data_IF_476625705640
#
_entry.id   IF_476625705640
#
_cell.length_a   1.000
_cell.length_b   1.000
_cell.length_c   1.000
_cell.angle_alpha   90.00
_cell.angle_beta   90.00
_cell.angle_gamma   90.00
#
_symmetry.space_group_name_H-M   'P 1'
#
loop_
_entity.id
_entity.type
_entity.pdbx_description
1 polymer ?
#
# COMPACT_ATOMS: atom_id res chain seq x y z
N UNK A 1 42.25 40.77 -25.42
CA UNK A 1 41.03 39.99 -24.65
C UNK A 1 40.64 41.36 -24.23
N UNK A 2 39.28 42.06 -24.25
CA UNK A 2 39.06 43.27 -23.95
C UNK A 2 38.34 42.51 -22.52
N UNK A 3 38.70 43.16 -21.40
CA UNK A 3 38.66 43.40 -20.17
C UNK A 3 36.42 43.29 -19.86
N UNK A 4 36.32 44.11 -20.59
CA UNK A 4 34.61 43.81 -20.19
C UNK A 4 34.17 42.27 -21.19
N UNK A 5 34.84 41.42 -21.89
CA UNK A 5 34.43 40.32 -22.18
C UNK A 5 34.45 39.35 -20.85
N UNK A 6 35.69 39.16 -20.39
CA UNK A 6 35.86 38.56 -19.18
C UNK A 6 34.83 38.73 -18.20
N UNK A 7 34.55 40.09 -17.67
CA UNK A 7 33.32 39.79 -16.58
C UNK A 7 32.32 39.33 -16.92
N UNK A 8 31.95 39.50 -18.55
CA UNK A 8 30.52 39.23 -18.66
C UNK A 8 30.54 37.59 -18.75
N UNK A 9 31.80 36.83 -18.94
CA UNK A 9 31.65 35.00 -18.32
C UNK A 9 32.29 34.55 -17.52
N UNK A 10 32.50 35.25 -16.52
CA UNK A 10 32.10 35.41 -15.39
C UNK A 10 31.51 35.52 -14.73
N UNK A 11 30.43 36.00 -15.32
CA UNK A 11 28.79 36.19 -14.51
C UNK A 11 27.80 35.21 -14.81
N UNK A 12 28.29 35.19 -16.05
CA UNK A 12 27.43 33.94 -17.04
C UNK A 12 27.64 32.15 -15.99
N UNK A 13 29.00 32.01 -16.28
CA UNK A 13 29.40 31.18 -15.18
C UNK A 13 29.32 30.88 -13.64
N UNK A 14 28.97 32.11 -13.32
CA UNK A 14 28.54 32.29 -11.93
C UNK A 14 26.69 31.85 -11.83
N UNK A 15 26.28 31.97 -12.74
CA UNK A 15 24.74 32.20 -12.55
C UNK A 15 24.41 30.61 -12.96
N UNK A 16 25.41 30.01 -13.68
CA UNK A 16 25.03 28.65 -14.18
C UNK A 16 25.66 27.58 -13.19
N UNK A 17 26.41 28.10 -12.00
CA UNK A 17 26.53 27.02 -10.95
C UNK A 17 26.02 27.36 -9.59
N UNK A 18 24.83 28.26 -9.91
CA UNK A 18 23.86 28.53 -8.66
C UNK A 18 22.18 27.59 -9.23
N UNK A 19 22.53 27.38 -10.46
CA UNK A 19 21.23 26.81 -10.75
C UNK A 19 21.59 25.08 -10.44
N UNK A 20 22.39 24.91 -10.15
CA UNK A 20 22.69 23.19 -9.96
C UNK A 20 22.32 22.85 -8.56
N UNK A 21 21.34 23.40 -7.32
CA UNK A 21 20.94 23.05 -6.70
C UNK A 21 20.08 23.33 -5.91
N UNK A 22 18.84 23.15 -6.49
CA UNK A 22 17.20 22.46 -6.83
C UNK A 22 16.66 21.22 -7.50
N UNK A 23 17.68 20.36 -6.99
CA UNK A 23 16.91 19.18 -7.42
C UNK A 23 15.59 19.20 -6.70
N UNK A 24 14.30 19.68 -6.62
CA UNK A 24 13.12 19.51 -5.99
C UNK A 24 13.34 17.96 -6.07
N UNK A 25 13.51 17.33 -4.93
CA UNK A 25 13.86 16.14 -4.64
C UNK A 25 12.38 16.00 -4.22
N UNK A 26 11.85 14.98 -4.91
CA UNK A 26 10.32 14.22 -5.39
C UNK A 26 9.85 14.28 -3.61
N UNK A 27 9.60 14.71 -2.95
CA UNK A 27 8.65 14.45 -1.41
C UNK A 27 8.28 13.48 -1.77
N UNK A 28 8.35 12.02 -1.03
CA UNK A 28 7.15 10.66 -1.27
C UNK A 28 6.21 11.01 -0.71
N UNK A 29 5.24 10.61 -0.95
CA UNK A 29 3.74 10.46 -0.67
C UNK A 29 3.91 9.45 0.35
N UNK A 30 3.38 9.91 1.57
CA UNK A 30 3.27 8.73 2.74
C UNK A 30 2.13 8.89 3.13
N UNK A 31 1.62 7.27 3.10
CA UNK A 31 0.44 6.97 2.64
C UNK A 31 -0.44 6.40 4.63
N UNK A 32 -1.40 6.01 4.49
CA UNK A 32 -1.56 5.30 5.85
C UNK A 32 -3.26 4.24 5.66
N UNK A 33 -3.10 2.81 5.77
CA UNK A 33 -4.34 2.14 5.59
C UNK A 33 -4.69 2.58 7.04
N UNK A 34 -6.40 2.94 6.66
CA UNK A 34 -7.06 3.36 7.48
C UNK A 34 -7.66 2.70 8.41
N UNK A 35 -7.45 1.11 8.33
CA UNK A 35 -7.43 0.55 9.67
C UNK A 35 -6.57 0.28 10.56
N UNK A 36 -5.52 0.95 10.49
CA UNK A 36 -4.80 1.46 11.71
C UNK A 36 -5.28 2.60 12.28
N UNK A 37 -6.71 3.31 12.08
CA UNK A 37 -7.33 4.27 13.10
C UNK A 37 -8.69 3.83 13.23
N UNK A 38 -9.15 2.61 12.62
CA UNK A 38 -10.53 1.30 12.90
C UNK A 38 -11.46 1.91 14.13
N UNK A 39 -11.05 2.11 15.31
CA UNK A 39 -11.78 2.85 16.44
C UNK A 39 -12.32 4.03 16.45
N UNK A 40 -10.85 4.98 15.62
CA UNK A 40 -11.75 6.40 15.53
C UNK A 40 -12.53 6.45 14.05
N UNK A 41 -12.35 5.57 13.04
CA UNK A 41 -13.45 5.81 12.03
C UNK A 41 -14.63 5.29 12.52
N UNK A 42 -15.12 4.24 13.19
CA UNK A 42 -15.91 3.34 13.81
C UNK A 42 -16.68 4.62 14.70
N UNK A 43 -15.99 5.90 15.46
CA UNK A 43 -16.56 7.14 15.78
C UNK A 43 -17.08 8.38 14.92
N UNK A 44 -16.63 8.45 14.15
CA UNK A 44 -16.42 9.50 13.29
C UNK A 44 -15.22 9.54 11.84
N UNK A 45 -15.74 9.03 10.56
CA UNK A 45 -14.88 8.93 9.29
C UNK A 45 -14.46 10.50 9.28
N UNK A 46 -15.00 11.70 9.27
CA UNK A 46 -14.54 13.01 8.94
C UNK A 46 -13.13 13.16 10.06
N UNK A 47 -13.83 12.79 11.62
CA UNK A 47 -12.47 12.87 12.30
C UNK A 47 -11.07 12.44 12.67
N UNK A 48 -11.89 11.20 11.45
CA UNK A 48 -10.56 10.12 12.02
C UNK A 48 -9.56 10.41 10.61
N UNK A 49 -10.17 11.38 9.66
CA UNK A 49 -9.47 11.79 8.38
C UNK A 49 -9.16 13.21 8.86
N UNK A 50 -9.07 14.12 9.24
CA UNK A 50 -8.86 15.15 9.83
C UNK A 50 -7.62 14.70 10.84
N UNK A 51 -7.98 13.63 11.59
CA UNK A 51 -6.27 13.53 12.36
C UNK A 51 -5.27 12.92 11.76
N UNK A 52 -5.64 12.08 10.86
CA UNK A 52 -4.45 11.67 9.43
C UNK A 52 -4.12 12.94 8.62
N UNK A 53 -4.71 13.72 8.21
CA UNK A 53 -4.30 14.72 7.83
C UNK A 53 -3.28 15.89 8.85
N UNK A 54 -3.67 16.09 9.98
CA UNK A 54 -3.16 16.50 10.69
C UNK A 54 -1.65 16.33 11.38
N UNK A 55 -1.39 14.91 10.99
CA UNK A 55 -0.40 13.84 11.32
C UNK A 55 0.52 13.82 10.26
N UNK A 56 0.34 14.48 8.93
CA UNK A 56 0.96 14.78 7.71
C UNK A 56 0.82 13.77 6.68
N UNK A 57 -0.16 13.05 6.32
CA UNK A 57 -0.07 12.19 5.69
C UNK A 57 -0.82 12.58 4.44
N UNK A 58 -0.14 11.80 2.98
CA UNK A 58 -1.13 12.67 2.17
C UNK A 58 -2.31 11.71 1.38
N UNK A 59 -1.66 10.67 1.74
CA UNK A 59 -3.37 9.65 1.20
C UNK A 59 -3.43 8.39 2.14
N UNK A 60 -4.70 7.64 1.83
CA UNK A 60 -4.92 6.84 2.55
C UNK A 60 -5.43 5.73 1.57
N UNK A 61 -5.45 4.06 2.00
CA UNK A 61 -5.97 3.08 2.11
C UNK A 61 -6.98 2.97 3.04
N UNK A 62 -8.35 2.41 2.00
CA UNK A 62 -9.67 2.54 2.16
C UNK A 62 -9.95 1.75 2.52
N UNK A 63 -10.86 0.97 3.57
CA UNK A 63 -11.59 -1.01 3.75
C UNK A 63 -12.61 -0.27 4.09
N UNK A 64 -13.27 -1.36 4.44
CA UNK A 64 -14.99 -1.54 5.23
C UNK A 64 -15.94 -1.60 3.84
N UNK A 65 -15.32 -2.09 2.05
CA UNK A 65 -16.52 -1.32 1.11
C UNK A 65 -17.55 -2.64 1.72
N UNK A 66 -18.97 -2.48 1.75
CA UNK A 66 -19.89 -3.07 1.27
C UNK A 66 -21.77 -2.77 1.23
N UNK A 67 -22.07 -3.44 0.27
CA UNK A 67 -23.35 -2.67 -0.31
C UNK A 67 -23.53 -1.28 -0.87
N UNK A 68 -22.09 -1.25 -1.27
CA UNK A 68 -21.78 -0.01 -2.35
C UNK A 68 -21.17 1.21 -1.28
N UNK A 69 -20.93 1.24 -0.29
CA UNK A 69 -20.39 2.53 0.91
C UNK A 69 -19.45 2.21 1.64
N UNK A 70 -18.90 3.05 2.15
CA UNK A 70 -17.39 2.85 2.83
C UNK A 70 -17.90 3.44 3.81
N UNK A 71 -18.03 2.52 5.07
CA UNK A 71 -18.30 3.17 6.94
C UNK A 71 -20.05 3.68 6.43
N UNK A 72 -20.94 3.30 6.16
CA UNK A 72 -21.95 3.72 5.94
C UNK A 72 -22.13 5.03 4.93
N UNK A 73 -21.29 5.67 4.17
CA UNK A 73 -21.10 6.71 3.38
C UNK A 73 -20.39 6.37 1.63
N UNK A 74 -21.33 6.85 0.84
CA UNK A 74 -21.27 6.61 -0.52
C UNK A 74 -19.68 6.98 -1.20
N UNK A 75 -19.05 6.57 -1.91
CA UNK A 75 -18.01 6.77 -2.42
C UNK A 75 -17.75 8.40 -3.25
N UNK A 76 -19.08 8.93 -3.34
CA UNK A 76 -19.03 10.20 -3.58
C UNK A 76 -18.73 10.83 -2.16
N UNK A 77 -19.10 10.82 -1.32
CA UNK A 77 -19.17 11.73 0.01
C UNK A 77 -17.73 10.55 0.70
N UNK A 78 -17.17 9.97 0.38
CA UNK A 78 -15.61 9.61 1.01
C UNK A 78 -14.86 10.25 -0.19
N UNK A 79 -15.01 10.72 -1.36
CA UNK A 79 -14.33 11.55 -2.42
C UNK A 79 -14.31 13.32 -1.37
N UNK A 80 -15.73 13.45 -1.41
CA UNK A 80 -15.79 14.92 -0.56
C UNK A 80 -15.03 15.18 0.77
N UNK A 81 -14.83 14.39 1.46
CA UNK A 81 -14.40 14.14 2.54
C UNK A 81 -12.54 13.82 2.46
N UNK A 82 -12.28 13.16 1.79
CA UNK A 82 -11.35 13.07 1.43
C UNK A 82 -10.55 14.52 0.62
N UNK A 83 -11.21 14.98 -0.39
CA UNK A 83 -10.51 16.46 -1.04
C UNK A 83 -10.91 17.57 0.33
N UNK A 84 -11.37 17.69 1.48
CA UNK A 84 -11.85 18.69 2.20
C UNK A 84 -10.49 18.15 3.00
N UNK A 85 -9.89 17.33 3.31
CA UNK A 85 -8.75 17.13 4.19
C UNK A 85 -7.37 16.73 3.48
N UNK A 86 -7.38 17.63 1.76
CA UNK A 86 -6.55 17.38 1.11
C UNK A 86 -5.71 15.62 1.10
N UNK A 87 -6.31 14.90 1.20
CA UNK A 87 -6.29 13.69 1.01
C UNK A 87 -6.18 12.96 -0.32
N UNK A 88 -6.13 11.48 -0.93
CA UNK A 88 -6.10 11.05 -1.86
C UNK A 88 -6.23 9.66 -1.51
N UNK A 89 -6.77 8.92 -2.17
CA UNK A 89 -6.86 7.29 -2.31
C UNK A 89 -6.66 6.68 -3.60
N UNK A 90 -5.51 5.93 -3.06
CA UNK A 90 -5.05 5.23 -4.36
C UNK A 90 -5.52 3.67 -4.51
N UNK A 91 -5.92 3.46 -3.60
CA UNK A 91 -5.94 1.87 -3.28
C UNK A 91 -6.76 1.60 -2.18
N UNK A 92 -7.94 0.63 -2.14
CA UNK A 92 -8.37 -0.20 -0.86
C UNK A 92 -8.45 -1.29 -0.85
N UNK A 93 -8.93 -2.03 0.10
CA UNK A 93 -8.59 -3.00 0.71
C UNK A 93 -10.58 -3.74 0.46
N UNK A 94 -10.75 -4.58 -0.15
CA UNK A 94 -12.15 -5.21 -0.77
C UNK A 94 -12.06 -6.64 -0.42
N UNK A 95 -13.11 -6.59 1.09
CA UNK A 95 -13.04 -8.30 0.96
C UNK A 95 -13.72 -8.87 0.22
N UNK A 96 -13.72 -9.30 -0.57
CA UNK A 96 -14.47 -10.17 -1.95
C UNK A 96 -14.90 -11.53 -1.88
N UNK A 97 -15.19 -12.03 -0.98
CA UNK A 97 -15.36 -13.58 -0.41
C UNK A 97 -15.97 -14.22 -1.60
N UNK A 98 -17.37 -13.42 -1.87
CA UNK A 98 -18.08 -14.03 -2.93
C UNK A 98 -17.80 -14.20 -3.92
N UNK A 99 -16.79 -13.67 -4.71
CA UNK A 99 -15.89 -13.37 -6.23
C UNK A 99 -14.99 -14.64 -5.87
N UNK A 100 -14.48 -14.72 -4.42
CA UNK A 100 -13.38 -15.68 -4.27
C UNK A 100 -13.36 -17.33 -4.25
N UNK A 101 -14.79 -17.42 -3.69
CA UNK A 101 -14.99 -18.69 -3.30
C UNK A 101 -16.37 -19.22 -3.46
N UNK A 102 -17.11 -18.40 -4.40
CA UNK A 102 -18.40 -19.29 -5.11
C UNK A 102 -17.95 -19.90 -6.15
N UNK A 103 -18.42 -20.86 -6.54
CA UNK A 103 -18.42 -21.66 -7.90
C UNK A 103 -18.59 -20.88 -8.99
N UNK A 104 -20.10 -19.99 -8.78
CA UNK A 104 -20.80 -19.09 -9.43
C UNK A 104 -20.19 -17.52 -9.10
N UNK A 105 -19.97 -16.54 -9.95
CA UNK A 105 -19.87 -15.32 -9.26
C UNK A 105 -20.81 -14.79 -10.22
N UNK A 106 -21.41 -13.70 -9.74
CA UNK A 106 -22.14 -12.57 -10.58
C UNK A 106 -21.29 -11.16 -10.87
N UNK A 107 -20.61 -10.98 -11.89
CA UNK A 107 -19.68 -9.83 -12.36
C UNK A 107 -20.90 -9.00 -12.20
N UNK A 108 -21.72 -8.27 -12.01
CA UNK A 108 -22.10 -7.32 -11.65
C UNK A 108 -21.77 -6.41 -10.46
N UNK A 109 -22.35 -7.21 -9.12
CA UNK A 109 -21.25 -6.58 -8.02
C UNK A 109 -19.73 -5.97 -7.78
N UNK A 110 -18.76 -7.06 -8.84
CA UNK A 110 -17.79 -6.55 -8.98
C UNK A 110 -17.59 -4.98 -10.15
N UNK A 111 -18.34 -5.06 -10.86
CA UNK A 111 -18.40 -3.93 -12.10
C UNK A 111 -19.04 -2.75 -11.01
N UNK A 112 -20.19 -2.93 -10.21
CA UNK A 112 -20.23 -1.86 -9.42
C UNK A 112 -19.26 -1.60 -8.07
N UNK A 113 -18.57 -2.29 -7.77
CA UNK A 113 -17.38 -2.14 -7.05
C UNK A 113 -16.28 -0.69 -7.96
N UNK A 114 -15.71 -1.52 -9.10
CA UNK A 114 -15.08 -0.84 -9.80
C UNK A 114 -15.30 0.69 -10.45
N UNK A 115 -17.12 0.29 -10.77
CA UNK A 115 -17.67 1.75 -11.03
C UNK A 115 -17.34 3.24 -9.34
N UNK A 116 -17.43 2.40 -8.42
CA UNK A 116 -17.18 3.52 -7.00
C UNK A 116 -15.74 3.94 -6.76
N UNK A 117 -14.83 2.59 -7.08
CA UNK A 117 -13.21 2.68 -7.03
C UNK A 117 -13.35 3.86 -7.70
N UNK A 118 -13.62 4.07 -9.30
CA UNK A 118 -13.02 5.19 -10.17
C UNK A 118 -13.83 6.35 -9.93
N UNK A 119 -14.70 6.71 -9.05
CA UNK A 119 -15.05 7.91 -8.43
C UNK A 119 -13.96 8.18 -7.18
N UNK A 120 -13.44 7.48 -6.48
CA UNK A 120 -12.20 7.68 -5.52
C UNK A 120 -10.83 7.76 -6.70
N UNK A 121 -11.06 7.55 -7.55
CA UNK A 121 -10.03 7.42 -8.69
C UNK A 121 -8.97 6.15 -7.77
N UNK A 122 -9.06 5.31 -7.44
CA UNK A 122 -8.32 4.07 -7.38
C UNK A 122 -7.52 3.39 -8.62
N UNK A 123 -6.45 3.16 -8.16
CA UNK A 123 -5.66 2.38 -9.30
C UNK A 123 -5.58 1.07 -8.67
N UNK A 124 -5.94 0.58 -7.60
CA UNK A 124 -5.57 -0.87 -6.65
C UNK A 124 -7.25 -0.85 -6.64
N UNK A 125 -7.26 -2.31 -6.29
CA UNK A 125 -8.76 -2.77 -5.67
C UNK A 125 -7.45 -3.95 -5.19
N UNK A 126 -7.34 -4.00 -3.97
CA UNK A 126 -6.43 -4.85 -3.11
C UNK A 126 -7.50 -5.61 -2.23
N UNK A 127 -6.91 -7.26 -2.29
CA UNK A 127 -7.61 -8.38 -1.87
C UNK A 127 -7.01 -8.24 -0.53
N UNK A 128 -7.46 -8.03 0.95
CA UNK A 128 -6.47 -8.42 1.81
C UNK A 128 -6.44 -8.72 2.61
N UNK A 129 -7.45 -10.45 2.44
CA UNK A 129 -7.12 -11.30 3.31
C UNK A 129 -8.34 -12.71 2.82
N UNK A 130 -7.74 -13.98 3.10
CA UNK A 130 -8.03 -15.34 2.37
C UNK A 130 -8.97 -15.54 3.60
N UNK A 131 -9.69 -16.18 3.64
CA UNK A 131 -11.05 -17.16 5.18
C UNK A 131 -9.59 -18.19 5.70
N UNK A 132 -10.02 -18.88 6.41
CA UNK A 132 -8.96 -19.90 7.18
C UNK A 132 -9.36 -21.21 6.54
N UNK A 133 -10.86 -21.39 6.15
CA UNK A 133 -11.56 -22.06 5.81
C UNK A 133 -11.54 -22.12 4.53
N UNK A 134 -10.33 -21.22 3.31
CA UNK A 134 -10.24 -21.03 1.84
C UNK A 134 -9.07 -21.19 1.81
N UNK A 135 -7.54 -22.07 2.32
CA UNK A 135 -6.56 -21.56 2.94
C UNK A 135 -5.58 -23.08 2.26
N UNK A 136 -6.33 -23.86 0.69
CA UNK A 136 -5.63 -25.19 0.66
C UNK A 136 -5.02 -25.01 -0.70
N UNK A 137 -4.03 -25.83 -0.93
CA UNK A 137 -3.61 -25.49 -2.47
C UNK A 137 -4.58 -25.24 -3.52
N UNK A 138 -5.89 -26.07 -3.71
CA UNK A 138 -6.90 -25.60 -4.44
C UNK A 138 -7.78 -24.53 -4.60
N UNK A 139 -7.97 -24.06 -3.31
CA UNK A 139 -8.45 -22.67 -2.86
C UNK A 139 -7.34 -21.47 -3.71
N UNK A 140 -6.30 -21.89 -2.95
CA UNK A 140 -5.00 -21.00 -3.88
C UNK A 140 -4.76 -20.26 -5.15
N UNK A 141 -5.41 -22.24 -5.73
CA UNK A 141 -5.17 -21.68 -7.34
C UNK A 141 -6.51 -21.09 -8.01
N UNK A 142 -7.77 -21.56 -7.43
CA UNK A 142 -8.94 -20.97 -7.69
C UNK A 142 -9.19 -19.15 -7.40
N UNK A 143 -8.36 -18.91 -6.15
CA UNK A 143 -8.44 -17.74 -5.90
C UNK A 143 -7.81 -16.79 -7.03
N UNK A 144 -6.11 -17.40 -7.13
CA UNK A 144 -5.61 -17.09 -8.42
C UNK A 144 -6.58 -16.71 -9.63
N UNK A 145 -7.09 -17.69 -9.98
CA UNK A 145 -7.88 -17.89 -11.54
C UNK A 145 -9.30 -16.86 -11.54
N UNK A 146 -9.68 -16.58 -10.38
CA UNK A 146 -10.58 -15.51 -9.98
C UNK A 146 -10.08 -13.92 -9.72
N UNK A 147 -8.71 -13.72 -9.36
CA UNK A 147 -7.95 -12.59 -9.30
C UNK A 147 -7.77 -12.18 -10.88
N UNK A 148 -7.06 -12.91 -11.67
CA UNK A 148 -6.96 -12.99 -13.14
C UNK A 148 -7.98 -12.68 -14.13
N UNK A 149 -9.33 -13.52 -13.74
CA UNK A 149 -10.36 -12.60 -14.22
C UNK A 149 -11.05 -11.71 -13.81
N UNK A 150 -11.35 -11.33 -12.56
CA UNK A 150 -11.34 -10.05 -12.31
C UNK A 150 -10.23 -8.65 -12.79
N UNK A 151 -8.91 -8.73 -12.57
CA UNK A 151 -8.14 -7.72 -12.70
C UNK A 151 -8.61 -7.28 -14.76
N UNK A 152 -8.72 -8.66 -15.29
CA UNK A 152 -9.10 -8.82 -17.07
C UNK A 152 -10.27 -7.44 -16.89
N UNK A 153 -10.53 -7.49 -16.33
CA UNK A 153 -12.16 -6.87 -16.15
C UNK A 153 -11.98 -5.40 -15.62
N UNK A 154 -11.10 -5.35 -14.87
CA UNK A 154 -10.54 -3.75 -13.98
C UNK A 154 -9.86 -3.19 -15.00
N UNK A 155 -9.40 -3.55 -15.92
CA UNK A 155 -8.69 -2.99 -17.39
C UNK A 155 -9.31 -2.02 -17.76
N UNK A 156 -10.56 -2.11 -17.86
CA UNK A 156 -11.03 -1.16 -18.29
C UNK A 156 -10.92 0.28 -17.94
N UNK A 157 -11.30 0.10 -16.86
CA UNK A 157 -11.03 1.18 -15.22
C UNK A 157 -9.61 1.99 -15.28
N UNK A 158 -8.50 1.09 -15.96
CA UNK A 158 -7.31 1.59 -15.76
C UNK A 158 -6.83 1.55 -14.42
N UNK A 159 -7.56 0.06 -13.57
CA UNK A 159 -7.01 -0.15 -12.39
C UNK A 159 -6.32 -2.22 -12.45
N UNK A 160 -5.67 -2.11 -11.37
CA UNK A 160 -4.80 -3.00 -11.42
C UNK A 160 -5.68 -3.87 -10.06
N UNK A 161 -5.17 -5.32 -10.14
CA UNK A 161 -5.74 -5.80 -9.21
C UNK A 161 -4.36 -6.02 -7.94
N UNK A 162 -4.51 -5.66 -6.95
CA UNK A 162 -3.49 -6.10 -5.98
C UNK A 162 -3.99 -6.93 -4.96
N UNK A 163 -2.96 -8.06 -4.61
CA UNK A 163 -3.22 -9.29 -3.20
C UNK A 163 -2.32 -8.77 -1.94
N UNK A 164 -2.39 -8.89 -1.31
CA UNK A 164 -1.78 -8.37 0.50
C UNK A 164 -1.83 -9.34 1.41
N UNK A 165 -0.47 -10.15 1.22
CA UNK A 165 -0.28 -11.47 2.36
C UNK A 165 -0.36 -10.95 3.88
N UNK A 166 -0.60 -12.31 4.37
CA UNK A 166 -0.24 -12.12 5.91
C UNK A 166 0.98 -13.55 6.17
N UNK A 167 0.77 -13.84 7.10
CA UNK A 167 2.15 -15.27 7.22
C UNK A 167 1.71 -16.66 6.58
N UNK A 168 0.34 -16.29 6.80
CA UNK A 168 0.26 -18.03 5.90
C UNK A 168 0.33 -18.46 4.69
N UNK A 169 0.35 -17.24 3.66
CA UNK A 169 0.79 -17.54 2.22
C UNK A 169 2.42 -17.96 2.17
N UNK A 170 3.40 -17.77 3.22
CA UNK A 170 4.76 -18.07 3.42
C UNK A 170 4.59 -19.59 3.61
N UNK A 171 3.87 -20.54 4.20
CA UNK A 171 3.74 -21.58 4.02
C UNK A 171 3.77 -22.57 2.88
N UNK A 172 4.16 -23.61 2.80
CA UNK A 172 4.65 -24.37 1.45
C UNK A 172 3.17 -25.14 1.01
N UNK A 173 3.69 -25.32 -0.43
CA UNK A 173 1.81 -25.59 -1.36
C UNK A 173 2.54 -26.88 -1.97
N UNK A 174 3.03 -27.89 -1.03
CA UNK A 174 3.32 -29.25 -2.03
C UNK A 174 3.79 -29.29 -2.79
N UNK A 175 4.37 -28.59 -3.78
CA UNK A 175 5.27 -28.69 -4.86
C UNK A 175 6.56 -27.81 -4.60
N UNK A 176 6.98 -27.49 -3.26
CA UNK A 176 8.31 -26.56 -2.58
C UNK A 176 8.10 -25.36 -2.95
N UNK A 177 7.35 -24.30 -3.05
CA UNK A 177 6.97 -22.91 -3.34
C UNK A 177 5.64 -23.01 -2.18
N UNK A 178 6.43 -22.02 -1.64
CA UNK A 178 4.79 -21.05 -1.15
C UNK A 178 3.49 -20.74 -1.63
N UNK A 179 2.55 -20.66 -1.20
CA UNK A 179 1.42 -20.13 -1.96
C UNK A 179 1.31 -18.70 -2.31
N UNK A 180 1.95 -18.00 -2.13
CA UNK A 180 2.09 -16.37 -2.38
C UNK A 180 3.20 -16.50 -3.98
N UNK A 181 4.60 -17.38 -3.52
CA UNK A 181 4.87 -17.38 -5.18
C UNK A 181 4.66 -17.99 -5.92
N UNK A 182 3.81 -18.97 -5.46
CA UNK A 182 2.67 -19.73 -6.69
C UNK A 182 1.52 -18.35 -7.18
N UNK A 183 1.35 -18.04 -6.42
CA UNK A 183 0.20 -17.16 -6.58
C UNK A 183 0.66 -15.93 -7.45
N UNK A 184 2.27 -15.66 -7.45
CA UNK A 184 2.66 -14.22 -7.65
C UNK A 184 3.47 -14.75 -9.36
N UNK A 185 3.41 -16.04 -9.52
CA UNK A 185 3.83 -16.58 -11.00
C UNK A 185 2.40 -16.87 -12.18
N UNK A 186 1.28 -17.45 -11.31
CA UNK A 186 0.26 -18.00 -11.95
C UNK A 186 -0.78 -16.96 -12.35
N UNK A 187 -0.33 -15.02 -11.60
CA UNK A 187 -1.22 -14.00 -11.85
C UNK A 187 -0.36 -13.60 -13.39
N UNK A 188 -1.52 -12.67 -14.16
CA UNK A 188 -0.70 -11.62 -14.53
C UNK A 188 -0.27 -10.46 -14.31
N UNK A 189 1.35 -10.71 -14.84
CA UNK A 189 2.05 -8.77 -14.03
C UNK A 189 1.84 -7.94 -15.00
N UNK A 190 0.94 -8.26 -16.00
CA UNK A 190 0.23 -6.82 -16.29
C UNK A 190 -0.76 -5.81 -16.29
N UNK A 191 -1.74 -7.25 -15.52
CA UNK A 191 -2.84 -6.32 -14.47
C UNK A 191 -2.92 -6.58 -12.84
N UNK A 192 -1.84 -8.11 -12.16
CA UNK A 192 -1.93 -8.42 -11.15
C UNK A 192 -0.68 -7.54 -10.67
N UNK A 193 -0.63 -7.08 -9.17
CA UNK A 193 0.56 -6.51 -8.47
C UNK A 193 0.25 -7.16 -7.29
N UNK A 194 1.14 -6.77 -7.03
CA UNK A 194 1.53 -7.45 -4.91
C UNK A 194 1.15 -6.36 -3.64
N UNK A 195 0.78 -5.94 -3.05
CA UNK A 195 1.04 -5.45 -1.59
C UNK A 195 1.78 -6.50 -1.16
N UNK A 196 3.14 -5.98 -0.69
CA UNK A 196 3.97 -6.59 0.53
C UNK A 196 3.66 -6.00 1.96
N UNK A 197 2.82 -6.51 3.12
CA UNK A 197 2.96 -6.19 4.34
C UNK A 197 4.21 -7.34 4.76
N UNK A 198 5.39 -6.24 4.78
CA UNK A 198 6.69 -6.51 5.28
C UNK A 198 6.85 -6.84 7.18
N UNK A 199 5.93 -6.16 7.85
CA UNK A 199 5.53 -7.31 9.10
C UNK A 199 5.51 -8.61 8.70
N UNK A 200 4.38 -9.19 7.96
CA UNK A 200 3.64 -10.28 8.00
C UNK A 200 5.06 -11.22 7.03
N UNK A 201 5.92 -10.98 6.33
CA UNK A 201 6.69 -11.63 5.51
C UNK A 201 7.99 -11.44 6.60
N UNK A 202 8.69 -10.25 7.43
CA UNK A 202 9.32 -10.68 8.71
C UNK A 202 9.01 -11.28 9.42
N UNK A 203 7.56 -11.52 10.32
CA UNK A 203 7.52 -12.63 11.37
C UNK A 203 6.84 -13.90 10.77
N UNK A 204 6.54 -13.94 9.36
CA UNK A 204 7.09 -15.20 8.87
C UNK A 204 8.52 -15.98 8.85
N UNK A 205 9.47 -14.97 9.28
CA UNK A 205 10.63 -15.27 8.82
C UNK A 205 11.03 -15.24 7.37
N UNK A 206 11.18 -14.25 6.99
CA UNK A 206 10.98 -13.84 5.08
C UNK A 206 11.78 -12.66 5.27
N UNK A 207 13.04 -12.98 4.41
CA UNK A 207 13.42 -11.45 4.17
C UNK A 207 12.70 -10.57 2.44
N UNK A 208 12.13 -9.67 3.10
CA UNK A 208 11.10 -8.86 1.99
C UNK A 208 12.14 -8.41 0.72
N UNK A 209 13.33 -8.20 1.16
CA UNK A 209 14.63 -7.94 0.22
C UNK A 209 14.53 -8.98 -0.64
N UNK A 210 14.74 -10.52 -0.80
CA UNK A 210 15.23 -11.53 -0.95
C UNK A 210 13.73 -11.35 -2.12
N UNK A 211 12.27 -11.52 -1.33
CA UNK A 211 11.16 -11.28 -2.10
C UNK A 211 11.28 -10.27 -3.77
N UNK A 212 11.84 -9.04 -3.41
CA UNK A 212 11.62 -8.26 -4.39
C UNK A 212 13.24 -8.84 -5.28
N UNK A 213 14.15 -8.69 -5.28
CA UNK A 213 14.68 -10.07 -6.09
C UNK A 213 14.48 -10.92 -6.79
N UNK A 214 13.54 -11.87 -6.71
CA UNK A 214 12.97 -13.31 -6.87
C UNK A 214 12.13 -12.70 -7.79
N UNK A 215 11.02 -11.40 -7.45
CA UNK A 215 10.06 -11.12 -8.16
C UNK A 215 9.96 -9.44 -8.75
N UNK A 216 10.76 -9.05 -9.26
CA UNK A 216 11.42 -7.36 -9.51
C UNK A 216 9.91 -6.73 -10.27
N UNK A 217 9.64 -5.67 -9.90
CA UNK A 217 8.68 -5.23 -10.34
C UNK A 217 7.13 -5.40 -10.13
N UNK A 218 6.94 -6.40 -8.96
CA UNK A 218 6.00 -7.39 -8.56
C UNK A 218 5.16 -6.58 -7.31
N UNK A 219 6.07 -6.22 -6.69
CA UNK A 219 5.59 -5.34 -4.93
C UNK A 219 5.75 -4.06 -4.93
N UNK A 220 4.38 -3.39 -6.06
CA UNK A 220 4.11 -1.90 -6.10
C UNK A 220 3.31 -1.39 -5.33
N UNK A 221 2.89 -1.68 -4.11
CA UNK A 221 2.54 -1.60 -2.61
C UNK A 221 3.22 -2.47 -1.84
N UNK A 222 2.99 -1.89 -0.32
CA UNK A 222 3.71 -2.02 0.83
C UNK A 222 2.83 -1.64 1.67
N UNK A 223 2.80 -2.24 3.10
CA UNK A 223 2.08 -1.98 4.03
C UNK A 223 3.81 -1.86 5.03
N UNK A 224 4.02 -0.39 5.37
CA UNK A 224 5.15 -0.78 6.12
C UNK A 224 4.37 -0.37 7.68
N UNK A 225 4.13 -1.59 8.16
CA UNK A 225 3.85 -1.96 9.58
C UNK A 225 5.38 -2.52 10.60
N UNK A 226 5.71 -2.27 11.84
CA UNK A 226 6.61 -2.28 11.94
C UNK A 226 6.77 -3.35 13.84
N UNK A 227 7.91 -3.82 13.77
CA UNK A 227 7.80 -5.02 14.68
C UNK A 227 8.23 -4.87 15.83
N UNK A 228 8.03 -5.07 16.84
CA UNK A 228 8.07 -4.44 18.24
C UNK A 228 8.97 -5.84 18.18
N UNK A 229 10.08 -5.88 19.22
CA UNK A 229 10.71 -6.66 19.93
C UNK A 229 10.25 -7.56 21.09
N UNK A 230 10.64 -8.66 21.02
CA UNK A 230 10.35 -9.77 22.32
C UNK A 230 9.53 -10.74 21.78
N UNK A 231 8.93 -11.89 22.57
CA UNK A 231 8.05 -12.73 22.10
C UNK A 231 7.01 -12.62 21.47
N UNK A 232 6.10 -11.79 21.68
CA UNK A 232 4.70 -11.51 21.36
C UNK A 232 4.93 -10.20 19.75
N UNK A 233 5.90 -10.16 18.90
CA UNK A 233 6.12 -9.81 18.04
C UNK A 233 4.54 -8.78 17.67
N UNK A 234 3.90 -7.68 18.37
CA UNK A 234 3.22 -7.36 18.06
C UNK A 234 3.63 -6.17 17.15
N UNK A 235 2.28 -5.59 16.94
CA UNK A 235 2.87 -3.98 15.47
C UNK A 235 2.96 -3.15 16.45
N UNK A 236 4.39 -2.08 16.22
CA UNK A 236 4.40 -0.98 16.95
C UNK A 236 4.33 0.07 16.01
N UNK A 237 4.75 1.59 16.71
CA UNK A 237 5.24 2.89 15.88
C UNK A 237 6.41 1.97 14.85
N UNK A 238 6.38 2.52 13.38
CA UNK A 238 7.59 2.39 12.72
C UNK A 238 8.74 3.47 13.01
N UNK A 239 10.05 2.45 13.37
CA UNK A 239 10.96 2.91 13.63
C UNK A 239 11.26 2.76 15.43
N UNK A 240 10.24 2.00 16.07
CA UNK A 240 10.79 1.36 16.98
C UNK A 240 10.59 0.18 17.22
N UNK A 241 10.28 -0.58 16.24
CA UNK A 241 10.77 -2.31 16.09
C UNK A 241 11.87 -2.63 15.96
N UNK A 242 12.21 -3.64 15.31
CA UNK A 242 13.21 -4.65 14.58
C UNK A 242 13.17 -4.56 12.98
N UNK A 243 12.36 -4.09 12.33
CA UNK A 243 12.90 -3.74 10.90
C UNK A 243 13.47 -2.50 10.37
N UNK A 244 14.39 -3.29 9.76
CA UNK A 244 15.15 -2.41 9.12
C UNK A 244 14.99 -1.36 8.20
N UNK A 245 14.38 -0.13 8.43
CA UNK A 245 13.50 0.25 6.85
C UNK A 245 14.34 1.13 6.05
N UNK A 246 15.83 1.29 6.56
CA UNK A 246 16.45 2.09 5.82
C UNK A 246 17.27 1.23 4.75
N UNK A 247 17.65 0.05 4.81
CA UNK A 247 17.86 -1.09 3.75
C UNK A 247 16.52 -1.65 3.10
N UNK A 248 15.61 -1.33 3.43
CA UNK A 248 14.30 -1.99 2.37
C UNK A 248 13.88 -0.70 1.61
N UNK A 249 13.93 0.56 2.00
CA UNK A 249 13.42 1.19 1.31
C UNK A 249 14.51 1.92 0.54
N UNK A 250 16.00 1.45 0.39
CA UNK A 250 17.06 1.35 -0.45
C UNK A 250 16.69 0.61 -1.89
N UNK A 251 16.15 -0.93 -1.72
CA UNK A 251 15.15 -1.76 -2.56
C UNK A 251 13.76 -1.23 -3.39
N UNK A 252 13.81 0.03 -2.66
CA UNK A 252 12.19 0.22 -3.45
C UNK A 252 12.46 0.32 -4.77
N UNK A 253 13.25 0.64 -5.66
CA UNK A 253 13.28 0.62 -7.47
C UNK A 253 12.77 -1.16 -7.37
N UNK A 254 14.02 -1.96 -6.99
CA UNK A 254 13.59 -3.49 -7.38
C UNK A 254 12.59 -3.88 -7.31
N UNK A 255 11.56 -3.75 -6.14
CA UNK A 255 10.19 -4.09 -6.28
C UNK A 255 9.44 -3.50 -6.74
N UNK A 256 9.62 -2.13 -7.61
CA UNK A 256 8.94 -1.26 -8.35
C UNK A 256 7.81 -0.71 -7.36
N UNK A 257 8.18 -0.27 -6.32
CA UNK A 257 6.94 0.51 -5.61
C UNK A 257 6.26 2.09 -5.98
N UNK A 258 5.11 1.90 -5.87
CA UNK A 258 4.37 3.30 -6.10
C UNK A 258 3.69 3.65 -5.13
N UNK A 259 3.43 2.93 -4.31
CA UNK A 259 2.62 3.72 -3.22
C UNK A 259 2.87 2.43 -1.80
N UNK A 260 2.84 3.36 -0.49
CA UNK A 260 3.38 2.38 0.60
C UNK A 260 2.36 3.28 1.83
N UNK A 261 1.78 2.14 2.50
CA UNK A 261 1.07 2.80 3.85
C UNK A 261 1.41 1.95 4.88
N UNK A 262 1.39 2.93 5.97
CA UNK A 262 1.73 3.06 7.42
C UNK A 262 0.83 2.17 8.10
N UNK A 263 0.80 0.97 9.04
CA UNK A 263 0.14 0.72 9.32
C UNK A 263 0.14 -0.07 10.53
N UNK A 264 -0.47 0.06 11.67
CA UNK A 264 -0.31 -0.62 13.21
C UNK A 264 -2.08 -1.04 13.84
N UNK A 265 -1.48 -2.13 14.56
CA UNK A 265 -2.90 -2.73 15.22
C UNK A 265 -2.99 -2.84 16.61
N UNK A 266 -1.71 -2.51 17.12
CA UNK A 266 -1.54 -2.76 18.57
C UNK A 266 -0.70 -1.05 18.99
N UNK A 267 -1.22 -0.36 20.04
CA UNK A 267 -1.14 0.76 20.57
C UNK A 267 -1.16 0.96 22.05
N UNK A 268 0.56 1.63 22.36
CA UNK A 268 0.96 1.62 23.50
C UNK A 268 0.69 3.20 23.85
N UNK A 269 -0.01 4.06 22.96
CA UNK A 269 -0.71 5.44 23.52
C UNK A 269 -1.76 5.39 21.99
N UNK A 270 -1.96 7.10 22.55
CA UNK A 270 -3.34 7.34 21.46
C UNK A 270 -2.91 7.29 19.98
N UNK A 271 -3.45 6.50 19.23
CA UNK A 271 -3.28 6.55 17.37
C UNK A 271 -2.97 7.43 17.06
N UNK A 272 -3.25 8.27 17.23
CA UNK A 272 -3.00 9.75 16.38
C UNK A 272 -1.69 10.16 16.99
N UNK A 273 -0.96 9.93 17.95
CA UNK A 273 0.62 10.15 18.65
C UNK A 273 1.83 8.83 17.72
N UNK A 274 0.51 7.64 17.87
CA UNK A 274 1.54 6.53 17.06
C UNK A 274 1.74 6.92 15.72
N UNK A 275 0.79 7.30 14.68
CA UNK A 275 1.09 7.36 13.52
C UNK A 275 1.53 8.84 13.12
N UNK A 276 1.52 9.59 14.45
CA UNK A 276 2.28 11.07 14.23
C UNK A 276 4.18 10.55 14.15
N UNK A 277 4.29 10.03 15.44
CA UNK A 277 5.67 9.49 15.48
C UNK A 277 5.90 8.37 14.34
N UNK A 278 5.12 7.47 13.64
CA UNK A 278 5.68 6.96 12.70
C UNK A 278 5.76 7.74 11.33
N UNK A 279 5.07 8.44 10.74
CA UNK A 279 5.45 9.51 10.15
C UNK A 279 6.45 9.92 10.36
N UNK A 280 6.59 10.71 11.39
CA UNK A 280 7.94 11.95 11.74
C UNK A 280 9.25 10.75 12.06
N UNK A 281 9.06 9.36 12.22
CA UNK A 281 10.35 9.07 11.78
C UNK A 281 10.65 8.72 10.44
N UNK A 282 9.74 8.04 9.37
CA UNK A 282 9.97 8.00 8.13
C UNK A 282 10.43 9.19 7.36
N UNK A 283 10.11 10.67 7.19
CA UNK A 283 10.22 11.60 6.83
C UNK A 283 11.84 12.39 7.10
N UNK A 284 12.30 11.64 8.81
CA UNK A 284 13.43 11.95 9.31
C UNK A 284 14.36 10.93 8.74
N UNK A 285 14.24 9.92 9.02
CA UNK A 285 15.48 8.62 9.06
C UNK A 285 15.18 8.18 7.59
N UNK A 286 14.26 8.28 7.15
CA UNK A 286 14.11 7.05 5.48
C UNK A 286 13.88 7.74 4.35
N UNK A 287 13.71 8.30 4.33
CA UNK A 287 13.02 9.93 2.85
C UNK A 287 13.84 10.76 2.70
#
# INVERSE_FOLDING_TARGET
MNRRAFIGQSALAAAALSMQGFAFQKQHQIGIQLYTVRDEVAKSVEGALQGIAKAGYDHVELYGYQDRLFFGKTAAQIKALLKQNKLQAHSGHYLLQDMLYNKTYNWDSWKYLLDDAALLQHQYIVIPWLDAAHRTGDDFKRVTERINEGAALAKAYKMKVGYHNHDFEFQKAGNGKTFLENMIRDTDPGLVDFELDIYWAAYAGQDPIDWFRRFPGRFTLWHVKDMSQGPNKQSCEVGKGVIDWKTIFAAQKTSGLKYFFVEQEHYTQPVFNCIADSIGYLKKEVL
#
